data_IF_389235711260
#
_entry.id   IF_389235711260
#
_cell.length_a   1.000
_cell.length_b   1.000
_cell.length_c   1.000
_cell.angle_alpha   90.00
_cell.angle_beta   90.00
_cell.angle_gamma   90.00
#
_symmetry.space_group_name_H-M   'P 1'
#
loop_
_entity.id
_entity.type
_entity.pdbx_description
1 polymer ?
#
# COMPACT_ATOMS: atom_id res chain seq x y z
N UNK A 1 -15.39 -46.04 -10.16
CA UNK A 1 -16.42 -44.99 -9.92
C UNK A 1 -15.24 -43.51 -9.35
N UNK A 2 -15.34 -42.67 -11.00
CA UNK A 2 -14.53 -41.62 -11.19
C UNK A 2 -15.28 -40.65 -10.49
N UNK A 3 -14.79 -39.94 -10.22
CA UNK A 3 -15.55 -38.29 -9.66
C UNK A 3 -14.68 -37.27 -10.62
N UNK A 4 -14.65 -36.95 -11.54
CA UNK A 4 -14.68 -35.64 -12.13
C UNK A 4 -15.02 -34.69 -11.48
N UNK A 5 -14.50 -33.74 -10.61
CA UNK A 5 -15.01 -32.68 -9.86
C UNK A 5 -14.46 -32.04 -10.93
N UNK A 6 -14.64 -31.29 -11.96
CA UNK A 6 -14.16 -29.84 -12.28
C UNK A 6 -14.58 -28.91 -11.34
N UNK A 7 -13.86 -28.48 -10.24
CA UNK A 7 -13.76 -27.62 -9.09
C UNK A 7 -13.05 -26.18 -10.40
N UNK A 8 -14.03 -25.53 -11.04
CA UNK A 8 -13.28 -24.02 -11.59
C UNK A 8 -13.37 -23.20 -10.02
N UNK A 9 -12.27 -23.77 -9.35
CA UNK A 9 -12.48 -22.44 -8.06
C UNK A 9 -12.29 -21.24 -8.81
N UNK A 10 -13.09 -20.12 -8.67
CA UNK A 10 -13.01 -19.18 -9.29
C UNK A 10 -11.20 -18.41 -8.58
N UNK A 11 -10.97 -17.96 -9.49
CA UNK A 11 -9.32 -17.41 -9.33
C UNK A 11 -9.64 -16.30 -7.72
N UNK A 12 -8.40 -16.40 -6.70
CA UNK A 12 -8.92 -15.46 -6.03
C UNK A 12 -8.08 -14.15 -6.55
N UNK A 13 -8.79 -13.36 -5.86
CA UNK A 13 -8.76 -11.76 -6.35
C UNK A 13 -7.06 -11.11 -6.45
N UNK A 14 -6.90 -10.56 -7.29
CA UNK A 14 -5.46 -10.00 -7.37
C UNK A 14 -4.32 -11.17 -7.87
N UNK A 15 -5.45 -12.40 -8.37
CA UNK A 15 -3.84 -13.59 -8.31
C UNK A 15 -3.84 -13.75 -10.05
N UNK A 16 -2.70 -13.83 -10.61
CA UNK A 16 -2.55 -14.38 -11.73
C UNK A 16 -2.24 -16.06 -11.33
N UNK A 17 -2.87 -16.66 -12.85
CA UNK A 17 -2.55 -17.85 -13.42
C UNK A 17 -1.53 -18.32 -12.96
N UNK A 18 -0.41 -19.54 -12.05
CA UNK A 18 0.78 -19.88 -12.45
C UNK A 18 0.68 -20.81 -13.85
N UNK A 19 1.92 -20.63 -14.37
CA UNK A 19 1.95 -21.40 -15.51
C UNK A 19 3.31 -22.16 -15.68
N UNK A 20 3.24 -23.06 -16.49
CA UNK A 20 4.93 -23.71 -16.53
C UNK A 20 5.92 -22.93 -16.97
N UNK A 21 6.42 -21.86 -17.19
CA UNK A 21 7.03 -21.15 -17.61
C UNK A 21 8.03 -20.30 -16.46
N UNK A 22 7.13 -19.92 -14.89
CA UNK A 22 7.53 -19.98 -14.25
C UNK A 22 8.60 -20.88 -13.48
N UNK A 23 9.68 -20.61 -13.10
CA UNK A 23 11.18 -21.32 -12.75
C UNK A 23 11.21 -20.85 -11.40
N UNK A 24 10.42 -19.58 -11.07
CA UNK A 24 10.98 -18.94 -9.76
C UNK A 24 10.32 -18.46 -9.07
N UNK A 25 9.87 -18.36 -7.61
CA UNK A 25 8.67 -17.20 -7.05
C UNK A 25 9.37 -16.97 -5.80
N UNK A 26 8.88 -16.09 -5.04
CA UNK A 26 9.25 -15.04 -3.40
C UNK A 26 7.91 -15.70 -3.10
N UNK A 27 8.02 -16.07 -1.52
CA UNK A 27 7.02 -16.44 -0.65
C UNK A 27 7.41 -15.30 0.11
N UNK A 28 6.56 -14.43 0.85
CA UNK A 28 6.82 -13.22 1.54
C UNK A 28 5.75 -13.57 3.00
N UNK A 29 6.55 -13.24 3.95
CA UNK A 29 5.72 -14.22 5.33
C UNK A 29 5.51 -12.64 5.88
N UNK A 30 4.52 -12.80 6.89
CA UNK A 30 4.44 -11.63 7.47
C UNK A 30 4.78 -11.66 8.75
N UNK A 31 5.48 -10.53 9.14
CA UNK A 31 5.80 -10.03 10.40
C UNK A 31 5.10 -9.71 11.54
N UNK A 32 5.09 -10.17 12.47
CA UNK A 32 4.12 -9.46 13.70
C UNK A 32 4.74 -8.97 14.26
N UNK A 33 5.47 -8.42 14.66
CA UNK A 33 6.51 -7.46 14.97
C UNK A 33 6.65 -6.10 13.89
N UNK A 34 5.83 -6.17 13.22
CA UNK A 34 6.10 -4.93 12.17
C UNK A 34 5.15 -3.60 12.41
N UNK A 35 4.42 -3.75 13.85
CA UNK A 35 2.81 -2.78 14.25
C UNK A 35 2.56 -2.49 13.22
N UNK A 36 1.95 -3.34 12.41
CA UNK A 36 0.99 -3.13 11.35
C UNK A 36 -0.41 -3.58 11.54
N UNK A 37 -1.09 -3.51 10.99
CA UNK A 37 -2.42 -4.53 10.94
C UNK A 37 -2.26 -5.73 10.06
N UNK A 38 -1.96 -6.31 11.00
CA UNK A 38 -1.25 -8.05 9.87
C UNK A 38 -2.72 -8.41 9.46
N UNK A 39 -3.95 -8.41 9.66
CA UNK A 39 -5.35 -8.68 9.79
C UNK A 39 -5.59 -8.51 8.35
N UNK A 40 -4.89 -6.76 8.06
CA UNK A 40 -5.58 -6.29 6.74
C UNK A 40 -4.14 -6.59 5.25
N UNK A 41 -3.25 -6.33 6.06
CA UNK A 41 -2.06 -6.41 5.48
C UNK A 41 -1.85 -6.57 4.24
N UNK A 42 -2.04 -7.91 3.78
CA UNK A 42 -1.34 -8.74 3.06
C UNK A 42 -2.46 -8.20 1.76
N UNK A 43 -3.97 -8.09 2.20
CA UNK A 43 -5.18 -8.06 0.99
C UNK A 43 -4.63 -6.31 0.73
N UNK A 44 -3.98 -5.62 1.70
CA UNK A 44 -4.02 -4.24 1.24
C UNK A 44 -2.84 -4.69 -0.06
N UNK A 45 -2.34 -5.20 0.16
CA UNK A 45 -0.75 -4.95 -0.75
C UNK A 45 -1.10 -5.77 -1.94
N UNK A 46 -1.69 -7.23 -1.73
CA UNK A 46 -2.25 -7.88 -3.12
C UNK A 46 -3.06 -6.73 -3.90
N UNK A 47 -3.58 -5.97 -3.07
CA UNK A 47 -4.99 -5.04 -3.91
C UNK A 47 -3.63 -3.68 -4.92
N UNK A 48 -2.88 -3.54 -4.05
CA UNK A 48 -2.11 -1.97 -4.19
C UNK A 48 -1.54 -2.79 -5.61
N UNK A 49 -1.29 -4.18 -5.64
CA UNK A 49 -0.02 -4.56 -6.58
C UNK A 49 -0.39 -4.79 -7.53
N UNK A 50 -1.96 -5.16 -7.55
CA UNK A 50 -2.65 -4.86 -8.79
C UNK A 50 -3.21 -3.75 -9.71
N UNK A 51 -3.24 -2.68 -8.59
CA UNK A 51 -3.42 -1.26 -9.58
C UNK A 51 -2.41 -0.99 -9.98
N UNK A 52 -1.26 -1.18 -9.41
CA UNK A 52 -0.10 -0.63 -9.86
C UNK A 52 0.45 -1.45 -11.10
N UNK A 53 -0.24 -2.69 -11.23
CA UNK A 53 0.05 -3.29 -12.74
C UNK A 53 -0.43 -2.82 -13.62
N UNK A 54 -1.64 -2.15 -13.35
CA UNK A 54 -2.72 -1.78 -14.39
C UNK A 54 -2.23 -0.43 -14.91
N UNK A 55 -1.56 0.74 -14.17
CA UNK A 55 -1.05 1.94 -14.04
C UNK A 55 -0.25 1.79 -14.82
N UNK A 56 1.04 0.57 -14.75
CA UNK A 56 2.16 0.33 -15.37
C UNK A 56 2.23 -0.54 -16.48
N UNK A 57 0.95 -0.64 -16.89
CA UNK A 57 0.90 -1.55 -18.13
C UNK A 57 1.48 -1.71 -19.18
N UNK A 58 1.65 -0.20 -19.76
CA UNK A 58 2.89 0.40 -21.02
C UNK A 58 4.18 1.02 -20.50
N UNK A 59 4.80 0.87 -19.14
CA UNK A 59 5.65 0.64 -19.17
C UNK A 59 6.64 -0.06 -19.63
N UNK A 60 7.73 0.41 -20.20
CA UNK A 60 8.84 -0.87 -21.00
C UNK A 60 9.27 -2.06 -20.42
N UNK A 61 9.54 -1.71 -19.13
CA UNK A 61 9.52 -2.81 -17.57
C UNK A 61 9.26 -3.28 -17.04
N UNK A 62 9.21 -4.83 -17.10
CA UNK A 62 8.58 -5.05 -15.54
C UNK A 62 8.96 -4.86 -14.44
N UNK A 63 8.15 -3.82 -13.83
CA UNK A 63 8.64 -3.57 -12.39
C UNK A 63 8.28 -3.90 -11.12
N UNK A 64 7.18 -4.80 -11.94
CA UNK A 64 5.81 -5.00 -10.41
C UNK A 64 5.51 -6.57 -10.98
N UNK A 65 5.69 -7.26 -9.82
CA UNK A 65 5.99 -8.53 -9.18
C UNK A 65 4.22 -9.38 -9.89
N UNK A 66 4.06 -10.10 -11.00
CA UNK A 66 2.62 -10.96 -10.86
C UNK A 66 2.17 -11.17 -9.24
N UNK A 67 1.50 -11.67 -8.61
CA UNK A 67 0.87 -12.48 -7.36
C UNK A 67 0.51 -13.44 -7.85
N UNK A 68 0.56 -14.85 -7.28
CA UNK A 68 -0.29 -16.08 -7.79
C UNK A 68 -0.58 -17.08 -6.81
N UNK A 69 -0.38 -16.27 -5.46
CA UNK A 69 -1.34 -17.05 -4.28
C UNK A 69 -1.21 -15.83 -3.02
N UNK A 70 -2.02 -15.96 -1.94
CA UNK A 70 -1.77 -15.26 -0.52
C UNK A 70 -3.12 -15.38 -0.02
N UNK A 71 -2.63 -15.17 1.24
CA UNK A 71 -3.91 -15.62 2.46
C UNK A 71 -3.57 -14.36 3.30
N UNK A 72 -4.13 -13.83 4.29
CA UNK A 72 -4.07 -13.07 5.32
C UNK A 72 -3.90 -14.02 6.76
N UNK A 73 -3.61 -12.95 7.76
CA UNK A 73 -3.48 -13.44 9.04
C UNK A 73 -4.49 -13.80 9.66
N UNK A 74 -5.68 -14.18 9.74
CA UNK A 74 -7.32 -14.39 10.06
C UNK A 74 -6.68 -16.29 10.23
N UNK A 75 -6.14 -16.92 9.72
CA UNK A 75 -6.05 -17.93 9.76
C UNK A 75 -4.50 -18.79 9.87
N UNK A 76 -3.62 -17.81 10.24
CA UNK A 76 -2.17 -18.07 11.18
C UNK A 76 -1.31 -17.05 10.36
N UNK A 77 -0.64 -17.26 10.18
CA UNK A 77 0.61 -16.41 9.53
C UNK A 77 -0.05 -15.94 8.20
N UNK A 78 0.15 -14.28 7.69
CA UNK A 78 -0.12 -13.84 6.95
C UNK A 78 1.22 -14.23 5.47
N UNK A 79 0.65 -14.48 4.36
CA UNK A 79 1.65 -15.06 3.22
C UNK A 79 1.51 -14.14 1.93
N UNK A 80 2.50 -14.15 1.02
CA UNK A 80 2.14 -13.53 -0.41
C UNK A 80 3.10 -14.49 -0.88
N UNK A 81 2.93 -15.37 -2.35
CA UNK A 81 3.88 -16.33 -3.33
C UNK A 81 3.33 -15.05 -4.73
N UNK A 82 4.52 -14.94 -4.99
CA UNK A 82 4.81 -13.84 -6.43
C UNK A 82 6.23 -13.68 -7.35
N UNK A 83 5.85 -13.42 -8.22
CA UNK A 83 6.87 -13.47 -9.32
C UNK A 83 7.96 -13.35 -8.74
N UNK A 84 9.20 -14.02 -8.91
CA UNK A 84 10.20 -13.49 -8.95
C UNK A 84 11.08 -12.02 -9.82
N UNK A 85 11.33 -11.07 -9.56
CA UNK A 85 11.78 -10.16 -10.68
C UNK A 85 13.29 -9.95 -10.13
N UNK A 86 14.66 -10.16 -11.38
CA UNK A 86 15.63 -10.31 -11.35
C UNK A 86 15.79 -8.78 -10.95
N UNK A 87 17.01 -8.64 -10.58
CA UNK A 87 17.77 -7.34 -10.38
C UNK A 87 18.26 -6.63 -9.07
N UNK A 88 19.08 -5.82 -8.64
CA UNK A 88 20.24 -5.43 -7.62
C UNK A 88 19.12 -4.01 -7.18
N UNK A 89 19.30 -4.30 -5.68
CA UNK A 89 18.80 -3.17 -4.70
C UNK A 89 19.38 -1.62 -5.43
N UNK A 90 19.15 -0.67 -6.14
CA UNK A 90 19.90 0.43 -6.34
C UNK A 90 20.23 1.07 -4.98
N UNK A 91 19.90 0.81 -3.70
CA UNK A 91 20.95 1.33 -2.76
C UNK A 91 21.96 0.95 -2.11
N UNK A 92 22.35 -0.21 -3.17
CA UNK A 92 24.08 -0.88 -3.38
C UNK A 92 24.77 -0.07 -3.74
N UNK A 93 24.90 0.66 -4.97
CA UNK A 93 25.21 0.98 -6.15
C UNK A 93 25.14 2.90 -6.64
N UNK A 94 23.72 3.38 -6.08
CA UNK A 94 23.79 4.44 -6.38
C UNK A 94 24.51 5.36 -5.97
N UNK A 95 24.89 5.69 -5.08
CA UNK A 95 26.42 6.67 -4.99
C UNK A 95 27.17 6.39 -5.77
N UNK A 96 27.43 5.00 -6.22
CA UNK A 96 28.88 5.38 -7.20
C UNK A 96 28.71 5.17 -8.49
N UNK A 97 27.59 5.50 -8.70
CA UNK A 97 26.71 6.32 -10.30
C UNK A 97 27.13 7.27 -10.20
N UNK A 98 27.51 7.55 -11.87
CA UNK A 98 28.04 8.99 -12.24
C UNK A 98 26.90 10.10 -12.47
N UNK A 99 26.79 11.25 -12.22
CA UNK A 99 25.83 11.98 -12.27
C UNK A 99 24.66 12.21 -13.14
N UNK A 100 25.07 11.93 -14.30
CA UNK A 100 24.02 11.33 -15.63
C UNK A 100 23.44 10.28 -15.74
N UNK A 101 23.98 9.38 -14.87
CA UNK A 101 23.47 8.20 -15.08
C UNK A 101 22.41 8.18 -13.31
N UNK A 102 22.71 8.62 -12.61
CA UNK A 102 21.87 9.82 -11.23
C UNK A 102 20.52 10.29 -12.11
N UNK A 103 20.59 11.36 -12.94
CA UNK A 103 19.61 11.70 -13.54
C UNK A 103 18.64 10.48 -14.19
N UNK A 104 19.49 9.96 -15.06
CA UNK A 104 18.65 9.08 -15.44
C UNK A 104 17.41 7.87 -15.22
N UNK A 105 18.00 7.54 -13.42
CA UNK A 105 17.12 6.43 -12.75
C UNK A 105 16.24 7.83 -11.91
N UNK A 106 16.87 9.04 -11.80
CA UNK A 106 15.28 9.98 -11.08
C UNK A 106 14.35 10.32 -12.30
N UNK A 107 14.55 10.50 -13.17
CA UNK A 107 13.95 10.82 -14.13
C UNK A 107 12.47 9.36 -14.58
N UNK A 108 13.29 7.75 -14.71
CA UNK A 108 12.72 7.16 -14.51
C UNK A 108 11.96 6.94 -13.35
N UNK A 109 12.64 7.20 -11.75
CA UNK A 109 11.40 6.97 -11.08
C UNK A 109 10.05 8.06 -10.95
N UNK A 110 10.46 9.02 -11.92
CA UNK A 110 9.62 10.12 -11.68
C UNK A 110 8.10 9.92 -12.65
N UNK A 111 8.82 9.09 -13.71
CA UNK A 111 7.91 8.70 -14.62
C UNK A 111 6.95 7.66 -14.29
N UNK A 112 7.67 6.70 -13.40
CA UNK A 112 6.53 5.63 -12.95
C UNK A 112 5.41 6.34 -11.81
N UNK A 113 6.03 7.31 -11.16
CA UNK A 113 5.24 7.88 -10.04
C UNK A 113 4.41 8.88 -10.97
N UNK A 114 4.43 9.24 -11.78
CA UNK A 114 3.70 10.01 -12.63
C UNK A 114 2.56 9.21 -13.09
N UNK A 115 3.18 7.96 -13.74
CA UNK A 115 2.50 6.83 -14.58
C UNK A 115 0.84 6.07 -13.27
N UNK A 116 1.24 6.22 -11.88
CA UNK A 116 0.93 5.92 -10.90
C UNK A 116 -0.17 6.89 -10.47
N UNK A 117 0.65 8.08 -9.85
CA UNK A 117 -0.51 8.61 -9.70
C UNK A 117 -1.77 9.92 -10.66
N UNK A 118 -1.24 9.62 -12.29
CA UNK A 118 -2.41 9.89 -12.57
C UNK A 118 -3.63 8.34 -13.57
N UNK A 119 -2.84 7.71 -12.48
CA UNK A 119 -4.02 6.37 -12.98
C UNK A 119 -5.42 6.37 -12.77
N UNK A 120 -6.27 6.57 -13.38
CA UNK A 120 -7.92 6.24 -12.70
C UNK A 120 -8.38 5.29 -12.62
N UNK A 121 -8.37 4.73 -11.13
CA UNK A 121 -8.12 3.57 -10.67
C UNK A 121 -9.92 3.25 -10.37
N UNK A 122 -10.84 4.16 -10.54
CA UNK A 122 -12.28 3.68 -10.19
C UNK A 122 -12.40 3.79 -8.53
N UNK A 123 -11.34 3.79 -8.19
CA UNK A 123 -11.68 3.45 -6.08
C UNK A 123 -12.04 4.68 -5.76
N UNK A 124 -13.41 4.22 -5.25
CA UNK A 124 -14.51 5.52 -4.45
C UNK A 124 -13.43 5.53 -3.21
N UNK A 125 -13.15 6.63 -2.30
CA UNK A 125 -12.86 6.73 -0.67
C UNK A 125 -11.60 6.99 -0.54
N UNK A 126 -11.20 6.45 0.53
CA UNK A 126 -9.73 6.80 1.30
C UNK A 126 -9.50 5.92 2.06
N UNK A 127 -8.30 5.46 2.06
CA UNK A 127 -7.28 5.02 3.39
C UNK A 127 -7.01 3.43 2.71
N UNK A 128 -6.80 2.38 2.99
CA UNK A 128 -6.21 1.20 2.73
C UNK A 128 -6.65 0.50 1.40
N UNK A 129 -6.83 -0.68 0.95
CA UNK A 129 -6.99 -1.38 -0.47
C UNK A 129 -7.49 -2.52 -0.29
N UNK A 130 -8.45 -2.97 -0.46
CA UNK A 130 -9.05 -4.48 -0.57
C UNK A 130 -9.86 -5.37 -1.19
N UNK A 131 -10.46 -6.00 -1.43
CA UNK A 131 -11.13 -6.82 -2.65
C UNK A 131 -12.60 -6.74 -1.96
N UNK A 132 -13.88 -6.16 -2.79
CA UNK A 132 -15.23 -6.69 -2.33
C UNK A 132 -15.47 -8.27 -3.16
N UNK A 133 -16.54 -8.86 -2.61
CA UNK A 133 -17.13 -9.84 -3.01
C UNK A 133 -16.87 -10.13 -4.48
N UNK A 134 -16.93 -9.79 -5.10
CA UNK A 134 -16.69 -9.28 -6.80
C UNK A 134 -15.17 -9.95 -7.47
N UNK A 135 -14.45 -9.58 -6.26
CA UNK A 135 -12.99 -9.48 -6.61
C UNK A 135 -12.49 -8.44 -7.33
N UNK A 136 -13.28 -7.06 -7.44
CA UNK A 136 -12.63 -5.77 -7.88
C UNK A 136 -12.03 -4.96 -6.50
N UNK A 137 -11.16 -4.26 -6.68
CA UNK A 137 -10.44 -3.56 -5.77
C UNK A 137 -11.45 -2.34 -5.27
N UNK A 138 -11.53 -2.05 -3.86
CA UNK A 138 -12.18 -0.99 -2.96
C UNK A 138 -11.55 -0.35 -2.52
N UNK A 139 -11.82 0.56 -2.10
CA UNK A 139 -11.32 1.10 -0.74
C UNK A 139 -11.63 0.35 0.67
N UNK A 140 -10.62 -0.01 1.55
CA UNK A 140 -10.29 -1.16 2.98
C UNK A 140 -9.61 -0.49 3.44
N UNK A 141 -9.07 -0.89 4.94
CA UNK A 141 -9.06 -0.38 6.38
C UNK A 141 -7.63 0.07 5.64
N UNK A 142 -6.56 0.82 6.28
CA UNK A 142 -5.65 0.71 6.10
C UNK A 142 -4.32 -0.05 7.12
N UNK A 143 -3.91 -0.63 6.92
CA UNK A 143 -2.54 -1.71 7.51
C UNK A 143 -1.75 -0.70 8.82
N UNK A 144 -1.78 0.34 8.09
CA UNK A 144 -0.79 1.32 9.06
C UNK A 144 -1.15 2.03 9.68
N UNK A 145 -2.77 2.20 9.85
CA UNK A 145 -3.72 3.25 10.58
C UNK A 145 -4.50 2.16 11.41
N UNK A 146 -5.04 1.12 11.10
CA UNK A 146 -6.22 0.06 11.39
C UNK A 146 -7.59 1.17 11.16
N UNK A 147 -7.68 1.96 10.50
CA UNK A 147 -8.81 2.93 10.31
C UNK A 147 -9.26 2.70 8.96
N UNK A 148 -10.29 3.26 8.24
CA UNK A 148 -10.75 3.31 7.23
C UNK A 148 -11.75 2.19 6.89
N UNK A 149 -12.34 2.06 5.52
CA UNK A 149 -12.47 2.83 4.74
C UNK A 149 -13.09 4.27 5.01
N UNK A 150 -12.70 5.28 4.32
CA UNK A 150 -13.34 6.98 4.61
C UNK A 150 -14.01 7.71 3.13
N UNK A 151 -15.36 8.12 3.55
CA UNK A 151 -15.52 8.64 1.99
C UNK A 151 -14.92 10.29 1.95
N UNK A 152 -14.15 10.90 3.05
CA UNK A 152 -13.86 12.01 2.87
C UNK A 152 -12.09 11.72 3.15
N UNK A 153 -11.20 12.75 2.48
CA UNK A 153 -9.87 13.04 2.79
C UNK A 153 -9.65 13.47 4.62
N UNK A 154 -10.76 14.60 4.65
CA UNK A 154 -10.91 15.21 6.34
C UNK A 154 -10.88 13.90 6.83
N UNK A 155 -12.12 13.56 6.91
CA UNK A 155 -12.86 12.17 7.85
C UNK A 155 -11.12 11.03 7.86
N UNK A 156 -10.43 11.30 6.52
CA UNK A 156 -8.99 9.80 7.20
C UNK A 156 -8.21 10.41 8.05
N UNK A 157 -7.94 11.71 7.48
CA UNK A 157 -6.64 12.60 8.45
C UNK A 157 -7.19 12.63 10.12
N UNK A 158 -8.88 13.25 10.49
CA UNK A 158 -9.08 13.17 11.57
C UNK A 158 -9.22 11.63 11.95
N UNK A 159 -9.37 10.55 11.60
CA UNK A 159 -9.31 8.82 12.38
C UNK A 159 -7.95 9.06 12.35
N UNK A 160 -6.94 8.90 11.25
CA UNK A 160 -5.54 8.89 11.86
C UNK A 160 -5.12 9.30 12.81
N UNK A 161 -5.59 11.52 13.17
CA UNK A 161 -4.82 11.93 14.21
C UNK A 161 -5.35 11.66 15.63
N UNK A 162 -6.67 11.35 15.52
CA UNK A 162 -7.60 10.65 16.79
C UNK A 162 -6.93 9.31 17.20
N UNK A 163 -6.39 8.47 16.50
CA UNK A 163 -5.49 7.33 16.66
C UNK A 163 -4.38 7.40 17.17
N UNK A 164 -3.72 8.19 16.74
CA UNK A 164 -2.06 9.02 16.62
C UNK A 164 -2.24 9.47 18.49
N UNK A 165 -3.42 10.62 18.68
CA UNK A 165 -3.53 11.15 19.96
C UNK A 165 -3.69 9.79 20.92
N UNK A 166 -4.71 9.00 20.82
CA UNK A 166 -4.98 7.59 21.74
C UNK A 166 -3.20 7.10 22.00
N UNK A 167 -2.69 6.87 20.89
CA UNK A 167 -1.06 6.19 21.12
C UNK A 167 -0.31 6.93 22.18
N UNK A 168 -0.55 8.18 21.96
CA UNK A 168 0.40 9.23 22.96
C UNK A 168 -0.22 8.57 24.23
N UNK A 169 -1.37 8.38 24.59
CA UNK A 169 -1.70 8.03 26.49
C UNK A 169 -0.42 6.88 26.90
N UNK A 170 -0.08 6.04 26.03
CA UNK A 170 0.63 4.95 26.89
C UNK A 170 1.95 4.96 25.77
N UNK A 171 2.44 5.99 25.56
CA UNK A 171 3.83 6.32 25.21
C UNK A 171 4.50 6.86 25.89
N UNK A 172 5.67 6.33 27.04
CA UNK A 172 6.29 7.25 28.14
C UNK A 172 7.01 8.27 27.23
N UNK A 173 7.19 8.04 26.35
CA UNK A 173 8.63 8.69 25.79
C UNK A 173 7.74 10.25 25.21
N UNK A 174 6.31 10.40 25.61
CA UNK A 174 5.89 11.86 24.93
C UNK A 174 5.12 12.17 26.04
N UNK A 175 5.25 11.79 27.46
CA UNK A 175 4.71 11.88 28.47
C UNK A 175 5.00 14.04 28.67
N UNK A 176 6.28 14.20 28.05
CA UNK A 176 6.18 16.01 28.74
C UNK A 176 5.78 17.10 28.08
N UNK A 177 4.23 16.23 27.47
CA UNK A 177 3.62 17.41 26.75
C UNK A 177 2.17 17.59 27.65
N UNK A 178 2.13 16.20 28.59
CA UNK A 178 1.11 16.08 29.66
C UNK A 178 1.02 17.01 30.69
N UNK A 179 -0.30 17.85 30.92
CA UNK A 179 -0.44 18.62 31.66
C UNK A 179 -0.37 20.43 31.29
N UNK A 180 0.25 19.90 29.73
CA UNK A 180 0.04 21.46 29.38
C UNK A 180 -0.85 22.16 28.57
N UNK A 181 -1.99 21.43 28.76
CA UNK A 181 -3.16 21.94 27.84
C UNK A 181 -3.12 21.63 26.12
N UNK A 182 -2.03 21.20 25.77
CA UNK A 182 -2.18 20.39 24.27
C UNK A 182 -2.64 19.61 24.03
N UNK A 183 -2.82 18.83 24.93
CA UNK A 183 -3.86 17.41 24.46
C UNK A 183 -5.08 17.84 24.52
N UNK A 184 -5.67 18.66 25.30
CA UNK A 184 -6.99 19.26 25.51
C UNK A 184 -7.47 20.36 24.24
N UNK A 185 -6.21 20.46 23.66
CA UNK A 185 -6.31 21.48 22.13
C UNK A 185 -6.45 20.31 21.18
N UNK A 186 -5.77 19.46 21.31
CA UNK A 186 -6.14 18.38 19.96
C UNK A 186 -6.92 18.17 20.23
N UNK A 187 -7.70 17.10 21.40
CA UNK A 187 -8.63 16.59 21.69
C UNK A 187 -10.14 17.75 21.00
N UNK A 188 -10.18 19.18 21.36
CA UNK A 188 -11.32 19.89 20.57
C UNK A 188 -10.81 20.24 19.07
N UNK A 189 -9.46 20.40 18.65
CA UNK A 189 -9.40 20.48 17.45
C UNK A 189 -10.14 18.80 16.35
N UNK A 190 -9.66 17.50 17.03
CA UNK A 190 -10.63 16.83 16.49
C UNK A 190 -12.13 16.79 16.58
N UNK A 191 -12.45 17.22 18.20
CA UNK A 191 -14.14 17.34 17.93
C UNK A 191 -14.52 17.96 17.49
N UNK A 192 -14.02 19.26 17.07
CA UNK A 192 -15.16 20.41 16.63
C UNK A 192 -15.28 20.50 15.05
N UNK A 193 -14.47 19.17 14.14
CA UNK A 193 -14.38 19.19 12.83
C UNK A 193 -13.46 20.30 12.44
N UNK A 194 -12.04 20.26 13.08
CA UNK A 194 -11.41 20.85 12.68
C UNK A 194 -10.37 20.69 11.31
N UNK A 195 -10.28 19.22 11.05
CA UNK A 195 -9.36 18.91 9.49
C UNK A 195 -10.83 18.95 8.49
N UNK A 196 -12.05 19.22 8.59
CA UNK A 196 -12.86 19.67 7.71
C UNK A 196 -12.76 21.16 7.36
N UNK A 197 -12.65 21.65 8.74
CA UNK A 197 -12.46 23.42 8.29
C UNK A 197 -11.49 24.00 7.62
N UNK A 198 -10.04 22.67 8.00
CA UNK A 198 -8.65 23.31 7.29
C UNK A 198 -8.63 22.78 5.96
N UNK A 199 -9.49 22.03 5.81
CA UNK A 199 -9.44 21.39 4.04
C UNK A 199 -10.67 21.76 2.94
N UNK A 200 -11.73 23.00 4.28
CA UNK A 200 -13.00 23.15 2.81
C UNK A 200 -12.47 24.61 1.67
N UNK A 201 -10.99 24.75 1.98
CA UNK A 201 -10.08 25.19 0.58
C UNK A 201 -9.81 24.62 0.19
N UNK A 202 -9.55 23.30 0.04
CA UNK A 202 -8.52 22.60 -0.98
C UNK A 202 -9.01 22.25 -1.99
N UNK A 203 -10.20 22.46 -2.11
CA UNK A 203 -11.28 22.02 -3.69
C UNK A 203 -11.58 20.86 -3.43
N UNK A 204 -11.91 19.82 -4.11
CA UNK A 204 -12.49 18.61 -4.54
C UNK A 204 -11.14 17.60 -4.58
N UNK A 205 -10.94 16.77 -3.51
CA UNK A 205 -9.73 15.89 -3.28
C UNK A 205 -9.85 14.83 -4.00
N UNK A 206 -9.40 14.33 -4.67
CA UNK A 206 -9.45 13.09 -5.31
C UNK A 206 -8.37 11.78 -4.79
N UNK A 207 -8.73 10.82 -4.67
CA UNK A 207 -8.56 9.71 -4.46
C UNK A 207 -7.12 9.18 -5.34
N UNK A 208 -6.00 8.91 -5.23
CA UNK A 208 -4.61 8.69 -5.51
C UNK A 208 -4.16 7.51 -4.80
N UNK A 209 -3.41 6.73 -5.85
CA UNK A 209 -1.93 5.93 -4.76
C UNK A 209 -1.05 6.76 -4.77
N UNK A 210 -0.79 6.30 -3.71
CA UNK A 210 0.80 6.88 -2.67
C UNK A 210 1.33 5.21 -2.24
N UNK A 211 2.46 5.50 -2.82
CA UNK A 211 3.64 4.30 -2.38
C UNK A 211 3.69 4.42 -1.21
N UNK A 212 3.73 5.51 -0.13
CA UNK A 212 4.08 5.54 1.53
C UNK A 212 5.45 6.01 2.06
N UNK A 213 6.22 5.13 1.18
CA UNK A 213 7.41 4.30 1.61
C UNK A 213 8.75 3.86 0.36
N UNK A 214 8.55 4.86 -0.44
CA UNK A 214 9.30 4.41 -1.61
C UNK A 214 11.11 4.96 -1.02
N UNK A 215 11.74 4.26 -0.94
CA UNK A 215 12.90 4.39 -1.25
C UNK A 215 14.11 3.53 -1.69
N UNK A 216 15.62 3.95 -2.22
CA UNK A 216 16.24 3.01 -2.99
C UNK A 216 16.09 1.79 -3.04
N UNK A 217 15.42 1.23 -1.91
CA UNK A 217 15.74 -0.55 -1.53
C UNK A 217 14.71 -1.12 -2.62
N UNK A 218 13.65 -0.19 -2.77
CA UNK A 218 12.88 -1.01 -4.29
C UNK A 218 12.68 -0.51 -5.26
N UNK A 219 13.63 0.24 -5.71
CA UNK A 219 14.01 0.35 -7.33
C UNK A 219 14.67 -0.95 -7.98
N UNK A 220 14.45 -1.73 -8.96
CA UNK A 220 15.45 -2.52 -9.60
C UNK A 220 15.51 -2.05 -11.01
N UNK A 221 16.55 -1.67 -11.43
CA UNK A 221 16.85 -1.45 -12.63
C UNK A 221 16.61 -2.25 -14.00
N UNK A 222 16.17 -1.46 -14.31
CA UNK A 222 15.62 -2.88 -15.94
C UNK A 222 16.82 -3.15 -16.79
N UNK A 223 17.82 -1.83 -16.96
CA UNK A 223 19.19 -2.11 -17.60
C UNK A 223 20.01 -2.45 -17.46
N UNK A 224 20.17 -3.56 -17.51
CA UNK A 224 21.58 -4.87 -16.71
C UNK A 224 22.36 -4.97 -18.38
#
# INVERSE_FOLDING_TARGET
>A
IGHSGTNTSASQPGTAKLDSSVIKVVVRLSNPNAMIDEEVRVENEVAAISLVQKALISYPCKIVPKVFAWQGSKHGLGWIVQEYLPGEQLSLHFSDLQTDKKAVVLDQVAEIFKMIQSFQHGVEGFGGLGFDGKGSVVAGRSSLWSVGPFSTYAEMYQAIFAKQLELTQVTPLLDGWKGTGLQERLQRFITSGGFANLLAHTGDIQPTLVHGDFGQRQYHDCHG
#
